data_IF_771656667541
#
_entry.id   IF_771656667541
#
_cell.length_a   1.000
_cell.length_b   1.000
_cell.length_c   1.000
_cell.angle_alpha   90.00
_cell.angle_beta   90.00
_cell.angle_gamma   90.00
#
_symmetry.space_group_name_H-M   'P 1'
#
loop_
_entity.id
_entity.type
_entity.pdbx_description
1 polymer ?
#
# COMPACT_ATOMS: atom_id res chain seq x y z
N UNK A 1 2.27 30.25 11.92
CA UNK A 1 3.34 29.06 12.06
C UNK A 1 2.95 27.88 11.09
N UNK A 2 3.64 27.56 9.81
CA UNK A 2 3.46 26.43 9.19
C UNK A 2 2.68 25.45 10.02
N UNK A 3 1.94 24.70 9.16
CA UNK A 3 0.96 23.34 10.16
C UNK A 3 1.93 21.85 10.39
N UNK A 4 3.23 21.80 9.61
CA UNK A 4 4.33 21.18 9.89
C UNK A 4 4.90 21.55 11.20
N UNK A 5 5.15 22.88 11.50
CA UNK A 5 5.85 23.60 12.76
C UNK A 5 5.17 23.33 13.99
N UNK A 6 3.77 23.40 13.81
CA UNK A 6 2.91 23.04 14.55
C UNK A 6 2.49 21.54 15.26
N UNK A 7 2.64 20.71 14.35
CA UNK A 7 2.72 19.37 14.58
C UNK A 7 3.89 18.87 15.02
N UNK A 8 5.46 19.53 14.73
CA UNK A 8 6.16 19.33 15.59
C UNK A 8 6.58 19.58 17.11
N UNK A 9 5.59 20.79 17.25
CA UNK A 9 5.25 21.58 18.65
C UNK A 9 4.87 20.80 19.18
N UNK A 10 3.57 19.78 18.74
CA UNK A 10 2.05 18.99 19.40
C UNK A 10 3.05 17.99 19.56
N UNK A 11 4.08 17.25 18.91
CA UNK A 11 5.04 16.02 19.24
C UNK A 11 5.73 16.76 20.05
N UNK A 12 6.56 17.30 20.32
CA UNK A 12 7.72 17.98 21.52
C UNK A 12 7.18 18.07 22.94
N UNK A 13 5.78 18.11 22.90
CA UNK A 13 5.38 17.96 23.64
C UNK A 13 5.11 16.47 24.64
N UNK A 14 5.24 15.73 23.53
CA UNK A 14 5.09 14.18 24.07
C UNK A 14 5.70 13.14 23.13
N UNK A 15 6.90 13.75 22.82
CA UNK A 15 7.57 12.78 21.94
C UNK A 15 8.13 11.74 22.65
N UNK A 16 8.32 11.53 23.54
CA UNK A 16 9.04 10.49 24.63
C UNK A 16 7.95 9.37 24.21
N UNK A 17 7.09 9.52 23.46
CA UNK A 17 5.75 8.23 23.31
C UNK A 17 6.42 7.29 22.03
N UNK A 18 6.53 8.25 20.59
CA UNK A 18 7.07 7.57 19.35
C UNK A 18 8.37 6.57 19.59
N UNK A 19 8.22 5.43 19.41
CA UNK A 19 9.21 4.89 19.17
C UNK A 19 9.53 3.88 17.66
N UNK A 20 8.59 3.52 16.99
CA UNK A 20 8.83 2.95 16.03
C UNK A 20 9.23 3.02 15.02
N UNK A 21 8.90 4.84 14.44
CA UNK A 21 8.73 5.10 13.27
C UNK A 21 10.16 6.51 13.26
N UNK A 22 10.21 7.03 12.37
CA UNK A 22 10.91 8.38 12.08
C UNK A 22 9.99 9.26 12.21
N UNK A 23 10.54 10.80 13.01
CA UNK A 23 9.76 11.87 12.77
C UNK A 23 10.43 12.61 11.91
N UNK A 24 10.92 12.74 10.98
CA UNK A 24 11.13 13.24 10.02
C UNK A 24 10.51 14.39 9.57
N UNK A 25 10.54 15.16 8.23
CA UNK A 25 9.43 16.32 7.74
C UNK A 25 8.62 15.42 6.75
N UNK A 26 9.72 14.63 5.79
CA UNK A 26 9.10 14.05 5.34
C UNK A 26 7.22 12.70 5.27
N UNK A 27 8.09 12.10 6.76
CA UNK A 27 7.06 11.42 7.32
C UNK A 27 5.92 12.34 7.79
N UNK A 28 6.09 13.49 8.58
CA UNK A 28 5.08 14.48 8.95
C UNK A 28 4.21 14.79 8.32
N UNK A 29 5.18 15.36 6.94
CA UNK A 29 3.83 15.55 6.21
C UNK A 29 2.84 14.56 5.53
N UNK A 30 3.50 13.56 4.83
CA UNK A 30 2.65 12.58 4.79
C UNK A 30 1.09 12.53 5.72
N UNK A 31 1.30 12.68 6.82
CA UNK A 31 0.12 12.56 7.63
C UNK A 31 -0.65 13.92 7.99
N UNK A 32 -0.36 14.97 7.64
CA UNK A 32 -0.58 16.42 7.19
C UNK A 32 -1.34 16.12 5.86
N UNK A 33 -1.20 15.46 5.00
CA UNK A 33 -1.58 15.27 3.74
C UNK A 33 -2.77 14.87 3.65
N UNK A 34 -2.50 13.37 4.35
CA UNK A 34 -3.52 12.50 4.67
C UNK A 34 -5.02 12.96 5.93
N UNK A 35 -4.48 14.07 6.36
CA UNK A 35 -5.35 14.77 7.42
C UNK A 35 -5.91 15.92 7.34
N UNK A 36 -7.56 16.40 8.10
CA UNK A 36 -7.59 17.25 7.66
C UNK A 36 -7.62 18.45 8.69
N UNK A 37 -6.55 18.33 9.34
CA UNK A 37 -6.24 19.30 10.71
C UNK A 37 -4.48 18.87 11.09
N UNK A 38 -4.12 19.41 11.63
CA UNK A 38 -3.21 19.13 12.35
C UNK A 38 -3.13 18.42 13.77
N UNK A 39 -4.33 18.39 14.08
CA UNK A 39 -4.35 17.77 15.04
C UNK A 39 -5.19 15.99 14.54
N UNK A 40 -5.63 16.26 14.00
CA UNK A 40 -5.80 15.00 13.13
C UNK A 40 -4.83 13.87 12.80
N UNK A 41 -3.34 14.70 12.21
CA UNK A 41 -2.33 13.88 11.77
C UNK A 41 -1.78 13.47 12.92
N UNK A 42 -1.63 14.81 14.26
CA UNK A 42 -0.59 14.02 15.30
C UNK A 42 -1.74 13.04 16.10
N UNK A 43 -2.89 12.79 16.34
CA UNK A 43 -3.40 11.70 16.64
C UNK A 43 -3.24 10.38 15.74
N UNK A 44 -3.17 10.32 14.24
CA UNK A 44 -2.61 9.13 13.71
C UNK A 44 -2.01 9.07 13.63
N UNK A 45 -0.43 9.83 13.88
CA UNK A 45 1.17 9.93 14.15
C UNK A 45 0.89 8.39 15.72
N UNK A 46 0.08 9.00 16.46
CA UNK A 46 0.08 8.06 17.78
C UNK A 46 -0.39 6.76 17.70
N UNK A 47 -1.81 6.61 17.05
CA UNK A 47 -2.22 5.72 16.75
C UNK A 47 -1.55 4.38 16.07
N UNK A 48 -0.64 4.82 14.68
CA UNK A 48 0.01 4.68 14.27
C UNK A 48 0.93 3.36 14.82
N UNK A 49 1.93 4.65 15.41
CA UNK A 49 2.97 4.01 16.36
C UNK A 49 2.36 2.88 17.54
N UNK A 50 1.32 3.15 18.12
CA UNK A 50 0.98 2.16 18.58
C UNK A 50 0.49 1.08 18.71
N UNK A 51 0.11 0.78 16.60
CA UNK A 51 -0.69 -0.59 16.03
C UNK A 51 0.97 -0.81 16.23
N UNK A 52 2.12 -0.23 15.77
CA UNK A 52 3.90 -0.80 15.11
C UNK A 52 4.45 -1.65 16.47
N UNK A 53 3.59 -1.12 18.10
CA UNK A 53 4.11 -1.58 19.23
C UNK A 53 3.55 -2.99 19.18
N UNK A 54 2.05 -2.80 18.99
CA UNK A 54 1.34 -3.98 19.13
C UNK A 54 1.57 -5.13 18.07
N UNK A 55 1.53 -4.71 17.09
CA UNK A 55 1.95 -5.56 16.14
C UNK A 55 3.65 -5.19 15.42
N UNK A 56 4.25 -5.90 15.50
CA UNK A 56 6.10 -5.68 15.62
C UNK A 56 5.96 -5.34 14.30
N UNK A 57 5.85 -4.67 13.42
CA UNK A 57 6.30 -4.38 12.02
C UNK A 57 7.46 -4.49 11.39
N UNK A 58 8.35 -3.75 12.41
CA UNK A 58 9.66 -4.05 12.35
C UNK A 58 10.20 -5.80 12.59
N UNK A 59 9.63 -6.61 12.66
CA UNK A 59 10.08 -8.00 13.00
C UNK A 59 8.99 -9.12 11.76
N UNK A 60 8.58 -8.11 11.21
CA UNK A 60 7.62 -8.79 9.91
C UNK A 60 8.96 -9.31 9.31
N UNK A 61 8.94 -10.94 8.42
CA UNK A 61 9.47 -11.14 7.45
C UNK A 61 9.16 -12.35 6.41
N UNK A 62 10.11 -12.82 6.08
CA UNK A 62 9.42 -14.00 5.56
C UNK A 62 8.75 -15.92 5.84
N UNK A 63 9.58 -15.51 7.63
CA UNK A 63 9.45 -16.45 8.12
C UNK A 63 8.26 -16.04 9.44
N UNK A 64 7.53 -14.98 9.32
CA UNK A 64 6.64 -14.48 9.58
C UNK A 64 5.06 -15.32 9.18
N UNK A 65 4.13 -15.48 10.13
CA UNK A 65 2.74 -16.39 10.50
C UNK A 65 2.44 -15.87 8.54
N UNK A 66 1.93 -17.36 7.58
CA UNK A 66 1.42 -17.63 6.49
C UNK A 66 2.48 -16.71 5.54
N UNK A 67 3.29 -15.48 5.24
CA UNK A 67 3.91 -15.08 4.56
C UNK A 67 4.98 -15.73 3.77
N UNK A 68 5.87 -16.53 3.85
CA UNK A 68 6.18 -17.96 2.94
C UNK A 68 5.33 -18.87 2.05
N UNK A 69 4.23 -19.16 2.85
CA UNK A 69 3.33 -19.93 1.76
C UNK A 69 2.40 -18.99 1.07
N UNK A 70 1.80 -17.39 1.36
CA UNK A 70 1.66 -16.80 0.23
C UNK A 70 2.10 -16.13 -0.70
N UNK A 71 3.27 -15.63 -0.43
CA UNK A 71 4.52 -15.16 -1.24
C UNK A 71 4.48 -16.63 -1.96
N UNK A 72 4.62 -17.84 -2.01
CA UNK A 72 4.92 -18.76 -3.13
C UNK A 72 3.73 -18.97 -3.68
N UNK A 73 2.84 -18.27 -3.84
CA UNK A 73 1.49 -18.56 -4.64
C UNK A 73 2.53 -17.43 -6.05
N UNK A 74 3.30 -16.40 -5.94
CA UNK A 74 2.83 -15.22 -6.22
C UNK A 74 1.81 -14.82 -6.98
N UNK A 75 0.89 -14.05 -5.76
CA UNK A 75 -0.06 -13.38 -5.84
C UNK A 75 0.56 -11.92 -6.12
N UNK A 76 1.42 -11.54 -5.31
CA UNK A 76 1.98 -10.29 -5.92
C UNK A 76 3.70 -10.41 -5.79
N UNK A 77 4.33 -9.90 -6.35
CA UNK A 77 6.03 -9.86 -6.61
C UNK A 77 6.15 -8.61 -6.41
N UNK A 78 7.30 -8.22 -5.92
CA UNK A 78 7.93 -7.25 -5.81
C UNK A 78 9.11 -6.94 -7.12
N UNK A 79 9.12 -6.38 -8.36
CA UNK A 79 9.72 -6.25 -8.91
C UNK A 79 11.15 -5.81 -8.41
N UNK A 80 12.06 -6.42 -9.72
CA UNK A 80 13.76 -5.71 -9.32
C UNK A 80 13.82 -4.27 -10.14
N UNK A 81 13.07 -4.46 -11.09
CA UNK A 81 13.33 -2.72 -11.51
C UNK A 81 11.92 -1.99 -11.47
N UNK A 82 12.28 -0.31 -11.24
CA UNK A 82 11.65 0.64 -10.84
C UNK A 82 10.19 0.76 -11.69
N UNK A 83 9.59 1.80 -11.63
CA UNK A 83 8.48 2.19 -12.61
C UNK A 83 9.57 3.72 -13.13
N UNK A 84 8.90 4.54 -14.07
CA UNK A 84 9.64 5.42 -15.02
C UNK A 84 9.93 6.45 -13.83
N UNK A 85 8.80 7.09 -13.09
CA UNK A 85 9.32 7.87 -11.86
C UNK A 85 10.04 7.50 -11.10
N UNK A 86 10.74 5.91 -10.60
CA UNK A 86 11.57 5.86 -9.67
C UNK A 86 10.83 5.36 -8.63
N UNK A 87 9.50 4.50 -8.50
CA UNK A 87 9.22 4.23 -7.61
C UNK A 87 9.51 2.37 -7.50
N UNK A 88 9.25 1.95 -6.57
CA UNK A 88 9.56 0.41 -6.31
C UNK A 88 7.82 -0.02 -6.97
N UNK A 89 8.26 -1.48 -7.86
CA UNK A 89 6.63 -1.67 -7.91
C UNK A 89 6.50 -3.02 -7.46
N UNK A 90 5.27 -2.98 -7.18
CA UNK A 90 4.49 -3.82 -6.53
C UNK A 90 3.80 -4.51 -7.80
N UNK A 91 3.70 -6.04 -8.85
CA UNK A 91 2.86 -6.42 -9.36
C UNK A 91 2.21 -7.78 -8.89
N UNK A 92 0.89 -7.18 -8.98
CA UNK A 92 -0.32 -8.39 -8.19
C UNK A 92 -1.11 -8.85 -9.28
N UNK A 93 -1.12 -10.20 -9.41
CA UNK A 93 -1.74 -11.27 -10.31
C UNK A 93 -2.62 -11.63 -9.54
N UNK A 94 -3.69 -11.26 -10.26
CA UNK A 94 -5.30 -11.60 -9.34
C UNK A 94 -5.79 -13.30 -9.95
N UNK A 95 -5.16 -13.45 -11.02
CA UNK A 95 -5.62 -14.94 -11.16
C UNK A 95 -4.94 -15.79 -9.89
N UNK A 96 -3.77 -15.35 -9.56
CA UNK A 96 -3.04 -16.26 -8.48
C UNK A 96 -4.07 -16.34 -7.19
N UNK A 97 -4.73 -15.34 -6.75
CA UNK A 97 -5.58 -15.62 -5.44
C UNK A 97 -6.39 -16.06 -5.50
N UNK A 98 -6.99 -16.86 -4.17
CA UNK A 98 -7.75 -17.51 -3.54
C UNK A 98 -8.36 -17.29 -2.70
N UNK A 99 -9.72 -17.47 -2.03
CA UNK A 99 -10.31 -17.72 -1.46
C UNK A 99 -10.00 -18.78 -0.22
N UNK A 100 -10.20 -19.36 -0.75
CA UNK A 100 -10.12 -20.74 -0.45
C UNK A 100 -9.17 -20.92 0.80
N UNK A 101 -9.23 -21.40 2.12
CA UNK A 101 -8.42 -21.69 2.86
C UNK A 101 -7.25 -20.39 3.19
N UNK A 102 -8.13 -19.15 3.14
CA UNK A 102 -7.18 -17.89 2.92
C UNK A 102 -7.89 -17.57 4.45
N UNK A 103 -6.75 -17.15 5.20
CA UNK A 103 -6.93 -16.24 6.61
C UNK A 103 -6.69 -15.24 6.43
N UNK A 104 -7.28 -14.04 7.05
CA UNK A 104 -7.03 -12.54 6.94
C UNK A 104 -5.83 -11.93 7.99
N UNK A 105 -5.69 -12.59 8.89
CA UNK A 105 -4.53 -12.55 9.83
C UNK A 105 -3.39 -12.85 8.93
N UNK A 106 -2.68 -13.92 8.22
CA UNK A 106 -2.37 -14.32 7.67
C UNK A 106 -1.75 -13.30 6.56
N UNK A 107 -2.56 -12.49 5.37
CA UNK A 107 -2.74 -11.86 4.60
C UNK A 107 -2.33 -10.48 4.78
N UNK A 108 -2.37 -10.36 6.35
CA UNK A 108 -2.57 -8.89 7.21
C UNK A 108 -0.52 -9.28 7.03
N UNK A 109 -0.08 -10.29 7.67
CA UNK A 109 1.38 -10.15 7.66
C UNK A 109 1.57 -9.98 6.11
N UNK A 110 1.37 -10.90 5.35
CA UNK A 110 1.66 -10.39 3.79
C UNK A 110 1.90 -9.33 3.35
N UNK A 111 0.46 -8.49 3.44
CA UNK A 111 0.75 -6.98 3.03
C UNK A 111 2.01 -6.54 3.46
N UNK A 112 1.64 -6.40 4.96
CA UNK A 112 2.67 -5.59 5.49
C UNK A 112 4.18 -6.04 5.32
N UNK A 113 4.38 -7.39 5.33
CA UNK A 113 5.76 -7.63 4.54
C UNK A 113 6.00 -7.25 2.96
N UNK A 114 5.29 -7.17 1.96
CA UNK A 114 5.46 -6.71 0.81
C UNK A 114 5.30 -5.25 0.96
N UNK A 115 4.94 -4.49 1.98
CA UNK A 115 4.83 -3.07 1.93
C UNK A 115 6.36 -2.54 2.60
N UNK A 116 6.63 -3.05 3.50
CA UNK A 116 7.97 -2.90 4.23
C UNK A 116 8.91 -3.27 3.46
N UNK A 117 9.28 -4.44 2.89
CA UNK A 117 9.75 -4.69 1.45
C UNK A 117 10.25 -3.62 0.55
N UNK A 118 9.09 -3.66 -0.44
CA UNK A 118 8.96 -2.02 -1.14
C UNK A 118 9.74 -1.18 -0.92
N UNK A 119 9.25 -0.31 0.32
CA UNK A 119 9.37 0.58 1.19
C UNK A 119 11.09 0.53 1.18
N UNK A 120 11.50 -0.02 1.70
CA UNK A 120 13.52 -0.31 1.85
C UNK A 120 13.65 0.09 0.23
N UNK A 121 13.14 -0.16 -0.91
CA UNK A 121 13.38 0.26 -1.84
C UNK A 121 13.58 1.54 -2.50
N UNK A 122 13.15 2.17 -1.65
CA UNK A 122 12.47 3.79 -2.19
C UNK A 122 13.71 4.51 -2.13
N UNK A 123 14.23 5.50 -2.71
CA UNK A 123 15.23 6.50 -2.70
C UNK A 123 14.71 7.59 -1.78
N UNK A 124 16.03 8.28 -1.61
CA UNK A 124 15.16 9.92 -0.90
C UNK A 124 14.69 10.95 -1.74
N UNK A 125 14.78 10.69 -2.69
CA UNK A 125 13.24 11.79 -3.72
C UNK A 125 12.22 10.84 -4.39
N UNK A 126 12.31 10.01 -4.01
CA UNK A 126 10.77 9.13 -4.16
C UNK A 126 10.66 8.13 -3.05
N UNK A 127 10.03 8.43 -2.36
CA UNK A 127 9.33 7.67 -1.05
C UNK A 127 7.79 6.97 -1.24
N UNK A 128 7.34 6.73 -2.91
CA UNK A 128 6.15 6.14 -2.90
C UNK A 128 6.75 4.60 -3.92
N UNK A 129 5.32 4.54 -3.65
CA UNK A 129 5.74 2.99 -4.69
C UNK A 129 4.35 2.80 -5.44
N UNK A 130 4.82 2.26 -6.33
CA UNK A 130 3.40 1.34 -7.44
C UNK A 130 2.87 0.49 -7.78
N UNK A 131 1.93 0.42 -7.30
CA UNK A 131 1.29 -1.09 -7.36
C UNK A 131 0.47 -1.45 -8.45
N UNK A 132 0.88 -2.43 -9.41
CA UNK A 132 0.07 -2.75 -10.55
C UNK A 132 -0.68 -3.94 -10.50
N UNK A 133 -1.98 -3.75 -10.50
CA UNK A 133 -2.70 -4.79 -10.76
C UNK A 133 -3.29 -5.52 -12.03
N UNK A 134 -2.50 -6.58 -12.22
CA UNK A 134 -3.06 -7.60 -13.39
C UNK A 134 -4.43 -8.24 -13.02
N UNK A 135 -5.61 -7.56 -13.80
CA UNK A 135 -6.31 -8.61 -13.70
C UNK A 135 -7.27 -9.70 -14.71
N UNK A 136 -5.70 -10.20 -15.37
CA UNK A 136 -5.80 -11.20 -16.18
C UNK A 136 -6.46 -12.43 -15.04
N UNK A 137 -7.38 -13.12 -15.86
CA UNK A 137 -8.04 -14.28 -15.06
C UNK A 137 -8.88 -13.91 -14.23
N UNK A 138 -9.26 -12.70 -14.12
CA UNK A 138 -9.93 -12.28 -12.87
C UNK A 138 -11.49 -12.61 -13.00
N UNK A 139 -12.46 -13.08 -12.02
CA UNK A 139 -13.56 -13.73 -12.15
C UNK A 139 -14.36 -13.33 -10.82
N UNK A 140 -15.73 -13.20 -10.74
CA UNK A 140 -16.40 -12.64 -9.53
C UNK A 140 -16.00 -13.73 -8.06
N UNK A 141 -15.43 -15.03 -8.84
CA UNK A 141 -15.22 -16.30 -7.94
C UNK A 141 -13.27 -15.91 -7.44
N UNK A 142 -13.07 -15.00 -7.54
CA UNK A 142 -11.65 -14.75 -7.13
C UNK A 142 -11.64 -13.25 -6.18
N UNK A 143 -12.88 -12.58 -6.48
CA UNK A 143 -13.45 -11.28 -5.68
C UNK A 143 -13.06 -11.10 -4.21
N UNK A 144 -12.16 -10.45 -3.85
CA UNK A 144 -12.22 -10.55 -2.34
C UNK A 144 -12.30 -9.05 -1.85
N UNK A 145 -13.52 -8.72 -1.56
CA UNK A 145 -13.74 -7.89 -1.13
C UNK A 145 -13.51 -7.30 0.81
N UNK A 146 -13.20 -8.95 1.45
CA UNK A 146 -12.80 -8.49 2.31
C UNK A 146 -11.35 -8.01 2.87
N UNK A 147 -10.43 -8.59 1.89
CA UNK A 147 -8.97 -8.47 1.84
C UNK A 147 -8.78 -7.10 1.07
N UNK A 148 -9.47 -6.75 -0.13
CA UNK A 148 -9.35 -5.76 -0.98
C UNK A 148 -9.56 -4.27 0.09
N UNK A 149 -10.67 -4.40 1.07
CA UNK A 149 -10.83 -3.39 2.10
C UNK A 149 -9.54 -3.24 3.38
N UNK A 150 -9.43 -4.48 3.47
CA UNK A 150 -8.14 -4.50 4.86
C UNK A 150 -6.83 -4.00 3.80
N UNK A 151 -6.14 -4.30 2.64
CA UNK A 151 -5.34 -3.35 1.83
C UNK A 151 -5.51 -1.99 1.98
N UNK A 152 -6.62 -1.74 1.68
CA UNK A 152 -7.19 -0.07 1.85
C UNK A 152 -7.01 0.33 3.35
N UNK A 153 -7.94 -0.37 4.10
CA UNK A 153 -7.52 0.20 5.59
C UNK A 153 -5.98 0.22 6.23
N UNK A 154 -5.03 -0.80 6.02
CA UNK A 154 -4.04 -0.64 6.20
C UNK A 154 -3.21 0.56 5.67
N UNK A 155 -3.22 0.13 4.51
CA UNK A 155 -2.65 1.78 3.11
C UNK A 155 -2.63 3.00 4.05
N UNK A 156 -4.11 3.37 3.97
CA UNK A 156 -5.01 4.53 4.48
C UNK A 156 -4.74 5.16 6.32
N UNK A 157 -4.55 3.94 6.59
CA UNK A 157 -4.36 4.18 8.57
C UNK A 157 -2.55 4.29 9.23
N UNK A 158 -1.76 3.80 8.38
CA UNK A 158 -0.38 3.00 8.78
C UNK A 158 0.53 3.15 7.93
N UNK A 159 0.49 3.67 6.19
CA UNK A 159 1.27 3.94 5.43
C UNK A 159 0.84 5.18 4.53
N UNK A 160 0.27 6.08 5.28
CA UNK A 160 -0.56 7.28 4.66
C UNK A 160 0.46 7.84 3.32
N UNK A 161 0.20 8.28 2.37
CA UNK A 161 0.74 8.83 0.85
C UNK A 161 1.99 8.11 1.14
N UNK A 162 1.97 6.79 0.79
CA UNK A 162 3.26 5.80 0.24
C UNK A 162 2.72 5.18 -0.36
N UNK A 163 1.31 5.14 -1.00
CA UNK A 163 0.99 4.59 -2.66
C UNK A 163 1.11 5.94 -3.59
N UNK A 164 1.87 5.76 -4.58
CA UNK A 164 2.05 6.60 -5.65
C UNK A 164 0.80 6.72 -6.42
N UNK A 165 1.19 5.29 -7.39
CA UNK A 165 0.01 5.01 -7.96
C UNK A 165 -0.34 3.58 -7.84
N UNK A 166 -1.67 3.13 -8.44
CA UNK A 166 -2.21 1.85 -8.80
C UNK A 166 -2.76 1.98 -10.17
N UNK A 167 -1.89 1.33 -10.90
CA UNK A 167 -2.42 0.94 -12.17
C UNK A 167 -2.85 -0.64 -11.99
N UNK A 168 -4.55 -0.59 -12.70
CA UNK A 168 -5.12 -1.81 -13.17
C UNK A 168 -5.18 -1.92 -14.70
N UNK A 169 -4.83 -3.39 -14.89
CA UNK A 169 -4.51 -3.56 -15.87
C UNK A 169 -5.14 -4.96 -16.48
N UNK A 170 -5.70 -5.18 -18.00
CA UNK A 170 -6.82 -6.10 -18.06
C UNK A 170 -8.10 -6.16 -17.53
N UNK A 171 -8.66 -5.29 -16.68
CA UNK A 171 -9.36 -5.21 -15.87
C UNK A 171 -11.05 -5.45 -17.04
N UNK A 172 -11.33 -7.12 -16.99
CA UNK A 172 -12.36 -7.16 -17.91
C UNK A 172 -13.74 -6.28 -17.43
N UNK A 173 -15.13 -6.05 -17.86
CA UNK A 173 -16.09 -4.93 -18.30
C UNK A 173 -16.64 -5.58 -16.63
N UNK A 174 -16.96 -6.72 -16.52
CA UNK A 174 -17.46 -7.16 -14.94
C UNK A 174 -16.86 -6.44 -14.05
N UNK A 175 -15.49 -6.18 -14.17
CA UNK A 175 -14.97 -5.43 -12.84
C UNK A 175 -15.80 -4.34 -12.45
N UNK A 176 -15.80 -2.95 -13.41
CA UNK A 176 -17.00 -2.20 -13.71
C UNK A 176 -17.80 -2.21 -12.57
N UNK A 177 -18.34 -3.53 -11.74
CA UNK A 177 -19.34 -3.89 -10.72
C UNK A 177 -18.55 -3.39 -9.52
N UNK A 178 -17.57 -4.02 -9.38
CA UNK A 178 -16.61 -4.85 -8.39
C UNK A 178 -15.84 -3.27 -7.87
N UNK A 179 -15.71 -2.26 -9.07
CA UNK A 179 -15.00 -1.01 -9.09
C UNK A 179 -16.58 -0.20 -8.03
N UNK A 180 -17.61 -0.17 -8.56
CA UNK A 180 -18.86 0.68 -7.93
C UNK A 180 -18.62 0.48 -6.10
N UNK A 181 -18.18 -1.04 -5.91
CA UNK A 181 -18.09 -1.34 -4.73
C UNK A 181 -17.12 -0.43 -3.51
N UNK A 182 -16.03 -0.97 -4.56
CA UNK A 182 -14.19 -0.41 -3.70
C UNK A 182 -14.51 1.24 -3.59
N UNK A 183 -14.80 2.00 -4.66
CA UNK A 183 -15.19 3.05 -5.04
C UNK A 183 -15.01 4.03 -3.60
N UNK A 184 -16.64 4.02 -3.30
CA UNK A 184 -16.96 4.58 -1.96
C UNK A 184 -16.07 4.07 -0.68
N UNK A 185 -14.95 3.49 -0.97
CA UNK A 185 -14.34 3.23 0.26
C UNK A 185 -13.21 4.34 0.01
N UNK A 186 -12.72 4.82 -0.63
CA UNK A 186 -11.90 5.45 -1.29
C UNK A 186 -11.74 6.45 -0.97
N UNK A 187 -10.82 6.90 -0.10
CA UNK A 187 -11.06 8.92 -0.29
C UNK A 187 -10.38 9.50 -1.34
N UNK A 188 -10.55 10.69 -2.17
CA UNK A 188 -10.61 11.39 -3.61
C UNK A 188 -9.05 11.62 -4.03
N UNK A 189 -8.32 11.31 -2.46
CA UNK A 189 -6.60 11.88 -3.25
C UNK A 189 -6.46 10.28 -3.62
N UNK A 190 -6.88 9.23 -3.13
CA UNK A 190 -6.49 7.58 -3.32
C UNK A 190 -7.02 7.27 -4.48
N UNK A 191 -8.28 7.81 -4.59
CA UNK A 191 -9.07 7.53 -5.75
C UNK A 191 -8.61 8.02 -7.31
N UNK A 192 -8.17 8.91 -7.42
CA UNK A 192 -6.96 9.76 -8.07
C UNK A 192 -5.80 8.85 -8.41
N UNK A 193 -5.53 8.51 -7.50
CA UNK A 193 -3.98 7.99 -7.67
C UNK A 193 -4.19 6.22 -8.83
N UNK A 194 -5.22 5.85 -9.03
CA UNK A 194 -6.14 4.87 -9.35
C UNK A 194 -6.10 4.65 -11.18
N UNK A 195 -5.49 4.14 -11.92
CA UNK A 195 -5.29 4.50 -13.12
C UNK A 195 -5.76 2.88 -13.81
N UNK A 196 -7.21 2.88 -14.60
CA UNK A 196 -7.02 1.86 -15.43
C UNK A 196 -6.18 2.12 -16.55
N UNK A 197 -5.37 1.22 -16.95
CA UNK A 197 -4.78 1.69 -18.32
C UNK A 197 -4.48 -0.22 -19.44
N UNK A 198 -4.47 0.08 -20.92
CA UNK A 198 -4.31 -0.70 -21.48
C UNK A 198 -2.54 -1.24 -21.39
N UNK A 199 -2.17 -2.03 -22.18
CA UNK A 199 -1.34 -2.54 -22.51
C UNK A 199 -0.35 -1.06 -22.90
N UNK A 200 -1.24 -0.54 -24.11
CA UNK A 200 -0.61 0.93 -24.72
C UNK A 200 -0.41 1.85 -23.55
N UNK A 201 -1.14 2.20 -23.24
CA UNK A 201 -0.72 3.27 -21.85
C UNK A 201 0.54 2.31 -20.43
N UNK A 202 0.54 0.97 -20.33
CA UNK A 202 1.64 1.00 -19.28
C UNK A 202 2.70 1.29 -19.79
N UNK A 203 3.32 1.12 -21.33
CA UNK A 203 4.69 1.36 -21.46
C UNK A 203 4.75 3.11 -20.90
N UNK A 204 3.86 3.93 -20.56
CA UNK A 204 3.97 5.28 -20.38
C UNK A 204 4.19 5.58 -18.61
N UNK A 205 4.54 4.44 -17.78
CA UNK A 205 4.40 4.34 -16.42
C UNK A 205 5.50 2.82 -16.08
N UNK A 206 5.44 1.81 -16.77
CA UNK A 206 6.80 0.82 -16.56
C UNK A 206 7.25 0.22 -17.84
N UNK A 207 8.14 0.15 -17.70
CA UNK A 207 8.97 -0.46 -19.23
C UNK A 207 8.21 -2.29 -18.95
N UNK A 208 7.33 -2.73 -19.71
CA UNK A 208 6.85 -4.01 -19.63
C UNK A 208 8.07 -5.04 -19.10
N UNK A 209 9.46 -4.91 -20.01
CA UNK A 209 10.45 -6.22 -19.35
C UNK A 209 10.63 -6.24 -18.28
N UNK A 210 10.02 -5.57 -17.12
CA UNK A 210 10.12 -5.86 -15.84
C UNK A 210 8.75 -6.83 -15.44
N UNK A 211 7.96 -6.84 -16.20
CA UNK A 211 7.14 -7.61 -15.34
C UNK A 211 6.78 -8.90 -15.12
N UNK A 212 7.07 -9.69 -14.16
CA UNK A 212 7.54 -10.78 -13.69
C UNK A 212 6.99 -11.95 -14.45
N UNK A 213 7.30 -13.10 -15.09
CA UNK A 213 6.78 -14.16 -15.68
C UNK A 213 5.91 -14.99 -14.06
N UNK A 214 4.80 -14.75 -14.21
CA UNK A 214 4.31 -15.76 -13.03
C UNK A 214 2.43 -16.05 -13.06
#
# INVERSE_FOLDING_TARGET
>A
MSDLLSLQKLLEQHITNITTMSTDDAMLNRYLVASSSVQEAYERIIATDKWRKNFPVADVNIDSKGVRKIVSLKTAVLCDEKDIDGRPVIYVAVKNHSMKDRCLEEYTNYIIYMLELSLSKCSKDMENICILWDMKGFSLAVMDFSLTKKVYEILQTYYPERMGIALILNAPFIFQACWSVIRPWLHENTANKIKFVTDADLASYIDPKIIPDV
#
